data_IF_930302954997
#
_entry.id   IF_930302954997
#
_cell.length_a   1.000
_cell.length_b   1.000
_cell.length_c   1.000
_cell.angle_alpha   90.00
_cell.angle_beta   90.00
_cell.angle_gamma   90.00
#
_symmetry.space_group_name_H-M   'P 1'
#
loop_
_entity.id
_entity.type
_entity.pdbx_description
1 polymer ?
#
# COMPACT_ATOMS: atom_id res chain seq x y z
N UNK A 1 12.17 -24.38 30.79
CA UNK A 1 10.55 -24.87 29.52
C UNK A 1 12.30 -24.62 27.80
N UNK A 2 12.61 -25.87 27.07
CA UNK A 2 12.97 -25.58 26.25
C UNK A 2 12.53 -24.83 25.01
N UNK A 3 11.96 -24.28 24.54
CA UNK A 3 11.32 -23.35 23.51
C UNK A 3 12.06 -23.72 22.27
N UNK A 4 11.79 -24.23 21.54
CA UNK A 4 12.36 -24.47 20.16
C UNK A 4 11.56 -23.36 19.03
N UNK A 5 12.37 -22.60 19.36
CA UNK A 5 11.81 -21.29 18.22
C UNK A 5 12.06 -22.27 16.90
N UNK A 6 10.79 -22.39 16.09
CA UNK A 6 10.13 -23.13 14.81
C UNK A 6 11.03 -22.22 13.51
N UNK A 7 12.24 -23.24 12.88
CA UNK A 7 13.09 -21.88 12.23
C UNK A 7 11.72 -22.11 10.53
N UNK A 8 11.61 -20.69 10.05
CA UNK A 8 10.99 -20.88 8.63
C UNK A 8 10.70 -21.85 7.94
N UNK A 9 12.19 -22.91 8.04
CA UNK A 9 11.83 -24.36 7.30
C UNK A 9 10.71 -25.55 7.92
N UNK A 10 10.56 -25.00 9.07
CA UNK A 10 9.97 -25.79 9.67
C UNK A 10 8.21 -25.79 10.05
N UNK A 11 8.01 -24.47 9.47
CA UNK A 11 6.43 -24.49 9.14
C UNK A 11 5.96 -24.87 8.43
N UNK A 12 4.97 -25.62 8.67
CA UNK A 12 4.13 -26.25 8.04
C UNK A 12 2.73 -25.59 7.36
N UNK A 13 2.11 -25.92 6.28
CA UNK A 13 1.25 -24.99 5.31
C UNK A 13 1.40 -24.79 4.70
N UNK A 14 2.80 -23.20 4.36
CA UNK A 14 2.61 -23.10 2.89
C UNK A 14 2.68 -23.93 1.67
N UNK A 15 2.30 -23.88 0.70
CA UNK A 15 2.34 -24.26 -0.44
C UNK A 15 3.82 -23.62 -1.19
N UNK A 16 3.86 -24.56 -2.53
CA UNK A 16 4.79 -24.20 -3.40
C UNK A 16 4.87 -23.27 -3.99
N UNK A 17 4.17 -22.58 -4.16
CA UNK A 17 3.81 -20.82 -4.70
C UNK A 17 4.40 -20.07 -3.82
N UNK A 18 3.53 -20.01 -2.93
CA UNK A 18 4.06 -19.33 -1.50
C UNK A 18 5.44 -19.73 -1.03
N UNK A 19 5.96 -20.86 -0.69
CA UNK A 19 7.57 -20.97 -0.88
C UNK A 19 8.17 -20.40 -1.59
N UNK A 20 8.12 -20.32 -3.21
CA UNK A 20 8.93 -19.65 -4.08
C UNK A 20 8.75 -17.72 -4.14
N UNK A 21 7.60 -17.37 -3.53
CA UNK A 21 7.42 -16.19 -3.78
C UNK A 21 8.20 -15.20 -2.52
N UNK A 22 8.19 -15.94 -1.30
CA UNK A 22 8.62 -15.69 -0.01
C UNK A 22 10.14 -15.71 -0.08
N UNK A 23 10.60 -16.83 -0.86
CA UNK A 23 11.85 -17.57 -1.31
C UNK A 23 12.72 -15.98 -1.87
N UNK A 24 11.86 -15.82 -3.16
CA UNK A 24 12.03 -14.69 -3.98
C UNK A 24 12.25 -13.27 -3.43
N UNK A 25 11.21 -12.85 -2.58
CA UNK A 25 11.26 -12.12 -1.97
C UNK A 25 12.47 -11.53 -0.89
N UNK A 26 13.16 -12.45 -0.19
CA UNK A 26 14.61 -12.84 0.57
C UNK A 26 15.59 -12.93 -0.42
N UNK A 27 15.60 -13.26 -1.29
CA UNK A 27 16.50 -12.69 -2.23
C UNK A 27 16.72 -11.52 -3.80
N UNK A 28 15.27 -10.83 -3.76
CA UNK A 28 15.79 -10.01 -4.28
C UNK A 28 16.51 -8.85 -3.60
N UNK A 29 17.19 -8.28 -4.00
CA UNK A 29 17.39 -6.95 -3.79
C UNK A 29 16.95 -5.99 -3.37
N UNK A 30 17.14 -4.88 -2.57
CA UNK A 30 16.85 -3.40 -2.71
C UNK A 30 16.83 -2.75 -3.57
N UNK A 31 16.04 -2.40 -4.55
CA UNK A 31 16.57 -1.14 -5.65
C UNK A 31 16.25 0.35 -5.83
N UNK A 32 17.03 1.18 -6.24
CA UNK A 32 16.22 2.28 -6.38
C UNK A 32 15.92 2.54 -7.56
N UNK A 33 14.41 3.36 -7.86
CA UNK A 33 14.11 3.19 -9.37
C UNK A 33 13.96 4.48 -9.49
N UNK A 34 14.52 5.52 -10.52
CA UNK A 34 14.51 6.91 -10.87
C UNK A 34 13.50 6.86 -11.68
N UNK A 35 12.70 5.83 -12.38
CA UNK A 35 11.31 6.10 -13.43
C UNK A 35 10.38 6.90 -13.07
N UNK A 36 9.83 6.76 -12.06
CA UNK A 36 8.84 7.60 -11.22
C UNK A 36 9.59 9.13 -11.23
N UNK A 37 10.12 9.09 -11.00
CA UNK A 37 11.28 10.79 -10.90
C UNK A 37 11.43 11.37 -12.18
N UNK A 38 11.68 10.34 -13.00
CA UNK A 38 11.99 11.11 -14.74
C UNK A 38 10.48 10.85 -15.62
N UNK A 39 9.62 10.57 -14.99
CA UNK A 39 7.98 10.81 -15.53
C UNK A 39 7.59 12.04 -15.04
N UNK A 40 7.52 12.40 -13.49
CA UNK A 40 7.32 13.33 -12.89
C UNK A 40 8.16 14.75 -13.28
N UNK A 41 9.25 14.32 -13.69
CA UNK A 41 10.06 15.87 -14.02
C UNK A 41 9.60 15.84 -14.91
N UNK A 42 9.64 14.91 -16.39
CA UNK A 42 9.31 15.31 -17.84
C UNK A 42 8.12 16.15 -17.54
N UNK A 43 6.57 15.45 -16.83
CA UNK A 43 5.48 16.20 -16.79
C UNK A 43 5.65 17.66 -16.48
N UNK A 44 6.06 17.65 -15.26
CA UNK A 44 6.48 19.39 -14.16
C UNK A 44 6.94 20.12 -15.40
N UNK A 45 7.90 20.06 -15.68
CA UNK A 45 8.73 20.50 -16.83
C UNK A 45 7.81 21.16 -17.76
N UNK A 46 6.60 20.89 -18.46
CA UNK A 46 6.24 21.11 -19.59
C UNK A 46 4.32 21.61 -19.13
N UNK A 47 4.18 21.28 -17.57
CA UNK A 47 2.76 21.84 -17.44
C UNK A 47 2.75 22.40 -15.83
N UNK A 48 3.97 22.73 -15.10
CA UNK A 48 3.76 24.00 -14.34
C UNK A 48 3.19 25.04 -14.56
N UNK A 49 2.44 25.72 -13.45
CA UNK A 49 1.60 26.83 -14.03
C UNK A 49 0.53 27.00 -15.08
N UNK A 50 0.29 25.82 -15.28
CA UNK A 50 -0.50 25.67 -17.09
C UNK A 50 -2.28 25.31 -16.24
N UNK A 51 -2.00 25.31 -14.93
CA UNK A 51 -3.50 24.54 -14.79
C UNK A 51 -3.22 24.12 -13.00
N UNK A 52 -4.27 24.17 -12.53
CA UNK A 52 -4.58 24.46 -10.71
C UNK A 52 -3.88 23.10 -10.64
N UNK A 53 -3.08 23.40 -9.01
CA UNK A 53 -2.18 22.74 -8.49
C UNK A 53 -2.83 21.34 -8.17
N UNK A 54 -4.27 21.32 -8.13
CA UNK A 54 -4.98 19.14 -7.97
C UNK A 54 -4.99 19.05 -8.97
N UNK A 55 -5.42 19.72 -9.79
CA UNK A 55 -5.24 19.16 -11.47
C UNK A 55 -4.12 18.48 -11.57
N UNK A 56 -3.46 19.29 -11.81
CA UNK A 56 -1.69 19.08 -12.25
C UNK A 56 -1.10 17.80 -11.75
N UNK A 57 -1.48 17.79 -9.80
CA UNK A 57 -1.26 16.40 -9.30
C UNK A 57 -1.82 15.18 -10.28
N UNK A 58 -3.00 15.70 -10.24
CA UNK A 58 -3.82 14.21 -10.22
C UNK A 58 -3.18 13.63 -11.99
N UNK A 59 -3.07 14.98 -12.82
CA UNK A 59 -2.59 14.53 -14.31
C UNK A 59 -1.10 13.59 -14.19
N UNK A 60 -0.60 14.62 -13.49
CA UNK A 60 1.36 13.98 -13.34
C UNK A 60 0.84 12.59 -12.62
N UNK A 61 -0.01 11.94 -11.84
CA UNK A 61 -0.18 10.78 -11.15
C UNK A 61 -1.13 9.67 -12.40
N UNK A 62 -1.78 10.22 -13.52
CA UNK A 62 -1.98 9.61 -14.69
C UNK A 62 -0.77 9.18 -15.05
N UNK A 63 -0.63 10.39 -15.63
CA UNK A 63 0.76 10.46 -16.23
C UNK A 63 2.22 8.84 -15.83
N UNK A 64 2.00 8.50 -14.19
CA UNK A 64 3.02 7.96 -13.87
C UNK A 64 2.19 6.79 -13.89
N UNK A 65 1.12 6.29 -14.04
CA UNK A 65 0.12 5.02 -14.06
C UNK A 65 0.39 4.70 -15.35
N UNK A 66 -0.05 5.63 -16.52
CA UNK A 66 0.14 4.94 -17.45
C UNK A 66 2.06 4.57 -18.35
N UNK A 67 2.69 5.42 -17.76
CA UNK A 67 4.19 5.20 -18.09
C UNK A 67 4.93 4.42 -17.70
N UNK A 68 4.59 4.11 -16.31
CA UNK A 68 5.29 3.13 -15.51
C UNK A 68 5.42 1.86 -15.99
N UNK A 69 6.72 1.39 -16.12
CA UNK A 69 6.67 -0.25 -15.57
C UNK A 69 6.24 -1.06 -15.05
N UNK A 70 5.43 -2.32 -15.22
CA UNK A 70 4.30 -2.84 -14.57
C UNK A 70 5.10 -4.61 -14.76
N UNK A 71 4.68 -5.32 -13.94
CA UNK A 71 5.07 -6.54 -13.88
C UNK A 71 4.33 -7.84 -13.19
N UNK A 72 4.22 -8.64 -13.68
CA UNK A 72 3.74 -9.78 -13.47
C UNK A 72 4.49 -11.04 -13.38
N UNK A 73 4.72 -11.68 -12.17
CA UNK A 73 6.20 -12.47 -11.97
C UNK A 73 5.25 -13.63 -12.16
N UNK A 74 6.35 -14.88 -12.06
CA UNK A 74 5.56 -16.06 -12.67
C UNK A 74 4.77 -16.98 -11.68
N UNK A 75 4.72 -16.67 -10.44
CA UNK A 75 3.75 -17.20 -9.26
C UNK A 75 2.59 -16.32 -8.93
N UNK A 76 2.80 -14.85 -9.13
CA UNK A 76 2.16 -14.12 -8.75
C UNK A 76 0.69 -14.00 -9.05
N UNK A 77 -0.19 -14.45 -8.13
CA UNK A 77 -1.84 -13.96 -8.12
C UNK A 77 -2.40 -12.56 -7.82
N UNK A 78 -1.59 -11.89 -7.33
CA UNK A 78 -2.03 -10.26 -6.95
C UNK A 78 -1.15 -9.59 -7.60
N UNK A 79 -1.37 -9.01 -8.12
CA UNK A 79 -0.73 -8.20 -9.24
C UNK A 79 -0.24 -6.06 -8.88
N UNK A 80 0.54 -6.34 -9.26
CA UNK A 80 1.01 -4.81 -9.34
C UNK A 80 2.07 -4.66 -7.99
N UNK A 81 3.58 -3.43 -8.75
CA UNK A 81 4.07 -3.19 -7.49
C UNK A 81 3.85 -1.54 -7.86
N UNK A 82 4.92 -0.86 -7.21
CA UNK A 82 5.09 0.26 -6.37
C UNK A 82 6.19 0.84 -7.73
N UNK A 83 7.39 -0.05 -8.01
CA UNK A 83 7.99 0.29 -8.79
C UNK A 83 8.25 -0.73 -9.76
N UNK A 84 9.42 -0.78 -10.62
CA UNK A 84 9.39 -1.72 -12.25
C UNK A 84 9.49 -3.27 -11.53
N UNK A 85 9.61 -3.74 -10.51
CA UNK A 85 10.03 -4.85 -10.57
C UNK A 85 9.47 -5.15 -8.58
N UNK A 86 10.02 -5.90 -7.53
CA UNK A 86 9.34 -6.59 -6.22
C UNK A 86 10.90 -6.08 -6.08
N UNK A 87 10.40 -5.08 -4.96
CA UNK A 87 11.86 -4.33 -4.04
C UNK A 87 12.57 -3.50 -4.44
N UNK A 88 11.97 -2.60 -6.02
CA UNK A 88 12.44 -1.77 -6.93
C UNK A 88 11.53 0.00 -5.98
N UNK A 89 12.25 0.79 -5.36
CA UNK A 89 11.76 1.87 -4.79
C UNK A 89 11.73 2.65 -5.56
N UNK A 90 10.77 3.70 -5.63
CA UNK A 90 10.88 4.91 -6.88
C UNK A 90 11.21 6.21 -5.67
N UNK A 91 11.99 6.81 -6.15
CA UNK A 91 12.19 8.55 -5.42
C UNK A 91 10.78 9.19 -5.90
N UNK A 92 11.04 10.59 -4.96
CA UNK A 92 10.11 10.99 -4.66
C UNK A 92 10.76 13.17 -4.39
N UNK A 93 10.95 13.07 -5.69
CA UNK A 93 12.08 14.79 -5.94
C UNK A 93 11.31 15.57 -6.10
N UNK A 94 10.01 15.55 -5.79
CA UNK A 94 9.31 16.84 -5.68
C UNK A 94 8.78 16.81 -3.61
N UNK A 95 9.39 16.13 -3.03
CA UNK A 95 8.95 15.90 -1.74
C UNK A 95 10.22 16.41 -1.06
N UNK A 96 11.61 15.17 -1.94
CA UNK A 96 12.98 15.17 -0.98
C UNK A 96 13.65 14.71 -2.35
N UNK A 97 14.57 15.91 -3.16
CA UNK A 97 15.53 15.30 -4.00
C UNK A 97 16.91 14.84 -3.50
N UNK A 98 17.11 13.58 -3.58
CA UNK A 98 18.59 13.26 -3.43
C UNK A 98 19.71 13.88 -4.05
N UNK A 99 20.72 14.32 -3.17
CA UNK A 99 22.28 14.54 -3.89
C UNK A 99 22.63 13.49 -4.52
N UNK A 100 23.89 13.72 -5.38
CA UNK A 100 24.64 12.36 -5.98
C UNK A 100 25.08 11.47 -4.45
N UNK A 101 25.94 12.22 -3.98
CA UNK A 101 26.39 11.75 -2.27
C UNK A 101 25.37 10.88 -1.78
N UNK A 102 24.06 11.77 -1.32
CA UNK A 102 22.42 10.08 -1.21
C UNK A 102 22.90 9.57 -1.92
N UNK A 103 22.90 9.25 -3.00
CA UNK A 103 22.88 8.44 -4.10
C UNK A 103 24.05 7.05 -3.66
N UNK A 104 24.92 7.75 -3.16
CA UNK A 104 26.16 6.83 -3.03
C UNK A 104 25.97 6.22 -1.90
N UNK A 105 25.84 6.78 -1.09
CA UNK A 105 25.78 6.55 0.42
C UNK A 105 24.70 5.56 0.59
N UNK A 106 23.52 5.62 -0.15
CA UNK A 106 22.26 4.52 -0.07
C UNK A 106 22.83 3.42 -0.87
N UNK A 107 23.46 3.63 -1.83
CA UNK A 107 24.36 2.65 -2.44
C UNK A 107 25.43 1.49 -1.79
N UNK A 108 26.26 2.24 -1.06
CA UNK A 108 27.19 1.46 -0.10
C UNK A 108 27.37 1.48 1.21
N UNK A 109 26.19 1.96 2.12
CA UNK A 109 25.81 1.68 3.22
C UNK A 109 25.56 -0.06 3.64
N UNK A 110 25.77 -0.45 4.76
CA UNK A 110 25.53 -1.38 5.74
C UNK A 110 24.25 -2.39 5.65
N UNK A 111 23.52 -1.88 6.00
CA UNK A 111 22.24 -2.11 6.22
C UNK A 111 21.35 -1.29 5.37
N UNK A 112 20.22 -2.17 5.08
CA UNK A 112 18.97 -1.78 4.24
C UNK A 112 19.48 -1.19 2.89
N UNK A 113 20.65 -1.25 2.26
CA UNK A 113 21.08 -0.76 1.51
C UNK A 113 20.33 -0.69 0.02
N UNK A 114 19.82 0.42 -0.38
CA UNK A 114 19.19 0.68 -2.15
C UNK A 114 20.20 0.68 -3.91
N UNK A 115 20.56 -0.53 -3.65
CA UNK A 115 21.28 -0.30 -5.05
C UNK A 115 20.62 0.52 -5.97
N UNK A 116 21.72 0.50 -6.84
CA UNK A 116 21.42 1.75 -7.70
C UNK A 116 22.44 1.98 -9.32
N UNK A 117 22.33 1.63 -10.11
CA UNK A 117 23.38 1.87 -11.42
C UNK A 117 23.80 3.48 -11.27
N UNK A 118 24.99 3.13 -12.00
CA UNK A 118 25.75 4.51 -12.64
C UNK A 118 24.97 5.05 -12.93
N UNK A 119 24.50 4.74 -13.96
CA UNK A 119 23.84 5.00 -15.49
C UNK A 119 22.53 5.98 -14.89
N UNK A 120 22.19 4.87 -14.03
CA UNK A 120 21.09 5.68 -13.07
C UNK A 120 21.47 7.19 -12.46
N UNK A 121 22.70 6.96 -11.88
CA UNK A 121 22.90 8.09 -11.39
C UNK A 121 23.34 9.18 -11.86
N UNK A 122 23.83 9.15 -13.05
CA UNK A 122 24.36 10.16 -13.91
C UNK A 122 23.00 10.77 -14.56
N UNK A 123 22.25 9.62 -15.23
CA UNK A 123 20.69 10.41 -15.56
C UNK A 123 19.99 10.87 -14.30
N UNK A 124 20.00 10.67 -13.12
CA UNK A 124 19.71 11.52 -12.08
C UNK A 124 19.96 13.02 -11.92
N UNK A 125 21.45 12.97 -11.89
CA UNK A 125 21.96 14.07 -11.82
C UNK A 125 21.96 15.02 -12.94
N UNK A 126 21.82 14.44 -14.44
CA UNK A 126 21.46 15.63 -15.11
C UNK A 126 20.14 15.87 -15.62
N UNK A 127 18.97 15.22 -15.18
CA UNK A 127 17.79 14.95 -15.58
C UNK A 127 16.32 15.86 -14.62
N UNK A 128 16.90 15.00 -13.09
CA UNK A 128 16.17 15.48 -12.17
C UNK A 128 16.84 16.61 -11.26
N UNK A 129 17.97 16.38 -10.74
CA UNK A 129 18.36 17.36 -9.79
C UNK A 129 18.17 18.60 -10.49
N UNK A 130 18.63 19.37 -11.48
CA UNK A 130 18.85 20.80 -12.45
C UNK A 130 17.15 21.10 -11.84
N UNK A 131 16.27 20.02 -12.32
CA UNK A 131 14.97 20.72 -12.32
C UNK A 131 14.44 21.23 -11.01
N UNK A 132 14.50 20.20 -9.57
CA UNK A 132 13.73 20.17 -8.78
C UNK A 132 14.42 20.94 -7.68
N UNK A 133 15.99 21.14 -7.56
CA UNK A 133 16.52 22.20 -6.98
C UNK A 133 16.32 23.54 -6.65
N UNK A 134 15.86 23.68 -5.30
CA UNK A 134 15.21 25.14 -4.99
C UNK A 134 13.55 25.02 -4.84
N UNK A 135 13.00 23.83 -5.06
CA UNK A 135 11.74 23.44 -5.47
C UNK A 135 11.26 22.47 -4.41
N UNK A 136 11.51 21.61 -3.94
CA UNK A 136 11.17 20.89 -3.01
C UNK A 136 10.24 21.15 -1.97
N UNK A 137 9.63 20.21 -1.71
CA UNK A 137 8.92 20.29 0.08
C UNK A 137 9.76 20.46 1.06
N UNK A 138 11.08 19.88 0.84
CA UNK A 138 12.06 19.71 1.95
C UNK A 138 12.81 21.13 1.88
N UNK A 139 13.19 21.60 0.94
CA UNK A 139 13.81 22.69 0.72
C UNK A 139 13.13 24.11 1.27
N UNK A 140 11.50 24.20 1.06
CA UNK A 140 10.96 24.89 1.63
C UNK A 140 10.57 24.79 2.83
N UNK A 141 11.03 24.34 3.46
CA UNK A 141 10.44 24.23 4.98
C UNK A 141 11.89 24.11 5.38
N UNK A 142 13.41 23.97 5.08
CA UNK A 142 14.51 24.62 5.49
C UNK A 142 15.12 25.77 5.35
N UNK A 143 13.95 26.67 4.34
CA UNK A 143 14.34 27.86 4.02
C UNK A 143 13.10 28.75 5.25
N UNK A 144 12.65 28.10 5.93
CA UNK A 144 11.43 28.71 6.86
C UNK A 144 11.91 28.85 8.49
N UNK A 145 13.05 27.41 8.42
CA UNK A 145 13.53 26.90 10.23
C UNK A 145 14.54 27.70 10.44
N UNK A 146 14.66 27.87 11.86
CA UNK A 146 15.97 29.10 12.47
C UNK A 146 16.90 28.33 12.49
N UNK A 147 18.26 28.55 12.21
CA UNK A 147 19.39 28.66 12.54
C UNK A 147 19.99 27.14 13.31
N UNK A 148 19.11 27.74 14.80
CA UNK A 148 19.21 26.79 15.58
C UNK A 148 18.48 25.30 15.22
N UNK A 149 17.26 25.63 14.70
CA UNK A 149 16.85 23.78 14.58
C UNK A 149 17.61 23.45 13.36
N UNK A 150 18.08 24.15 12.03
CA UNK A 150 19.16 23.24 11.29
C UNK A 150 20.63 22.62 11.84
N UNK A 151 21.08 23.11 12.44
CA UNK A 151 22.28 23.27 13.61
C UNK A 151 21.90 21.75 14.83
N UNK A 152 20.54 21.62 14.83
CA UNK A 152 20.47 20.74 15.71
C UNK A 152 19.71 19.41 14.76
N UNK A 153 19.58 19.52 14.00
CA UNK A 153 18.93 18.63 12.43
C UNK A 153 20.40 17.75 12.25
N UNK A 154 21.22 18.70 11.57
CA UNK A 154 22.60 18.54 11.17
C UNK A 154 23.29 17.53 12.29
N UNK A 155 23.27 17.60 13.37
CA UNK A 155 23.85 17.34 14.61
C UNK A 155 23.37 15.73 14.99
N UNK A 156 22.54 15.53 14.22
CA UNK A 156 21.21 14.24 14.50
C UNK A 156 20.95 14.51 15.69
N UNK A 157 20.44 15.54 16.46
CA UNK A 157 19.10 15.56 17.77
C UNK A 157 18.23 14.89 17.10
N UNK A 158 17.67 15.41 16.36
CA UNK A 158 16.06 14.40 16.09
C UNK A 158 16.29 14.74 13.86
N UNK A 159 15.29 13.29 13.38
CA UNK A 159 14.64 13.70 12.10
C UNK A 159 13.70 13.92 11.64
N UNK A 160 13.38 14.34 10.92
CA UNK A 160 12.49 14.98 10.17
C UNK A 160 11.47 14.01 9.36
N UNK A 161 10.45 14.23 8.92
CA UNK A 161 8.93 13.57 8.40
C UNK A 161 8.98 14.15 7.39
N UNK A 162 9.40 15.36 6.65
CA UNK A 162 9.17 16.16 5.89
C UNK A 162 8.37 15.90 4.20
N UNK A 163 9.42 14.56 4.17
CA UNK A 163 9.01 13.65 3.11
C UNK A 163 7.83 13.08 2.19
N UNK A 164 7.29 12.61 3.78
CA UNK A 164 5.45 12.36 3.44
C UNK A 164 5.31 13.68 2.70
N UNK A 165 3.94 13.33 2.29
CA UNK A 165 2.67 14.01 2.16
C UNK A 165 2.09 13.22 3.01
N UNK A 166 0.79 14.08 3.74
CA UNK A 166 0.32 13.95 4.61
C UNK A 166 -1.62 13.29 3.60
N UNK A 167 -1.24 12.17 4.75
CA UNK A 167 -2.40 11.25 4.69
C UNK A 167 -2.03 9.89 5.47
N UNK A 168 -0.77 10.02 6.07
CA UNK A 168 -0.11 9.27 7.24
C UNK A 168 -1.24 8.44 8.70
N UNK A 169 -1.13 7.01 8.80
CA UNK A 169 -2.06 7.00 9.67
C UNK A 169 -3.42 6.88 9.42
N UNK A 170 -3.59 6.07 8.19
CA UNK A 170 -5.52 6.19 7.75
C UNK A 170 -5.31 4.59 7.70
N UNK A 171 -6.68 4.42 7.98
CA UNK A 171 -6.85 2.51 8.55
C UNK A 171 -8.34 3.37 7.14
N UNK A 172 -8.18 1.83 6.01
CA UNK A 172 -9.55 1.69 5.49
C UNK A 172 -10.84 1.48 6.06
N UNK A 173 -12.32 1.61 5.46
CA UNK A 173 -13.26 1.03 5.79
C UNK A 173 -13.42 -0.13 4.79
N UNK A 174 -14.65 -0.82 5.07
CA UNK A 174 -15.31 -1.06 4.52
C UNK A 174 -16.25 -0.64 2.55
N UNK A 175 -15.60 0.60 2.96
CA UNK A 175 -16.79 1.02 1.63
C UNK A 175 -16.62 1.08 0.56
N UNK A 176 -14.67 0.89 0.37
CA UNK A 176 -14.32 0.27 -1.11
C UNK A 176 -14.38 -0.77 -1.64
N UNK A 177 -15.07 -1.93 -1.01
CA UNK A 177 -15.64 -3.12 -1.42
C UNK A 177 -17.08 -3.07 -1.67
N UNK A 178 -17.79 -1.77 -1.48
CA UNK A 178 -18.94 -1.97 -1.80
C UNK A 178 -20.01 -0.97 -3.41
N UNK A 179 -18.62 0.02 -3.53
CA UNK A 179 -18.85 0.54 -5.05
C UNK A 179 -17.17 0.46 -5.79
N UNK A 180 -17.30 0.77 -6.90
CA UNK A 180 -15.93 0.82 -8.03
C UNK A 180 -15.56 2.47 -8.15
N UNK A 181 -14.49 2.83 -8.91
CA UNK A 181 -14.10 3.85 -9.07
C UNK A 181 -14.79 4.70 -9.96
N UNK A 182 -15.60 3.80 -10.81
CA UNK A 182 -16.58 4.64 -11.84
C UNK A 182 -17.64 4.89 -10.99
N UNK A 183 -18.38 4.30 -9.93
CA UNK A 183 -19.42 4.67 -9.10
C UNK A 183 -18.83 6.16 -8.44
N UNK A 184 -17.73 6.01 -7.98
CA UNK A 184 -17.07 7.22 -7.22
C UNK A 184 -16.98 8.14 -7.93
N UNK A 185 -16.73 8.02 -9.42
CA UNK A 185 -16.89 9.25 -10.86
C UNK A 185 -17.53 9.83 -10.96
N UNK A 186 -18.91 8.87 -10.93
CA UNK A 186 -20.42 9.69 -11.58
C UNK A 186 -20.98 10.16 -10.15
N UNK A 187 -20.33 9.86 -9.04
CA UNK A 187 -20.94 10.95 -7.80
C UNK A 187 -20.40 12.19 -7.98
N UNK A 188 -18.97 12.17 -8.11
CA UNK A 188 -17.69 13.48 -8.44
C UNK A 188 -18.86 14.43 -9.31
N UNK A 189 -19.24 13.49 -10.61
CA UNK A 189 -19.74 14.49 -11.69
C UNK A 189 -21.16 15.17 -11.23
N UNK A 190 -21.86 14.49 -10.62
CA UNK A 190 -23.52 14.73 -10.00
C UNK A 190 -22.99 15.99 -8.72
N UNK A 191 -21.45 15.98 -8.62
CA UNK A 191 -21.40 16.85 -7.34
C UNK A 191 -20.83 17.95 -8.08
N UNK A 192 -20.03 18.03 -9.66
CA UNK A 192 -19.64 19.18 -9.92
C UNK A 192 -21.00 20.13 -10.71
N UNK A 193 -21.76 19.03 -10.96
CA UNK A 193 -22.87 19.65 -11.26
C UNK A 193 -23.85 20.16 -10.70
N UNK A 194 -23.99 20.46 -9.18
CA UNK A 194 -24.51 21.01 -8.37
C UNK A 194 -23.62 22.19 -7.80
N UNK A 195 -22.37 22.79 -7.86
CA UNK A 195 -22.24 23.67 -7.40
C UNK A 195 -22.82 24.77 -7.55
N UNK A 196 -22.53 25.86 -6.83
CA UNK A 196 -23.17 27.31 -6.49
C UNK A 196 -22.36 28.27 -7.08
N UNK A 197 -21.94 28.14 -8.23
CA UNK A 197 -20.86 29.27 -8.64
C UNK A 197 -21.40 30.65 -7.80
N UNK A 198 -22.46 30.80 -7.79
CA UNK A 198 -22.72 32.77 -7.55
C UNK A 198 -22.88 32.43 -6.13
N UNK A 199 -23.02 31.63 -4.97
CA UNK A 199 -23.34 31.45 -3.34
C UNK A 199 -22.26 31.18 -3.03
N UNK A 200 -21.57 30.22 -3.37
CA UNK A 200 -20.51 29.49 -2.74
C UNK A 200 -18.76 29.74 -3.37
N UNK A 201 -18.36 30.93 -2.49
CA UNK A 201 -17.09 31.91 -2.78
C UNK A 201 -15.93 30.54 -3.49
N UNK A 202 -16.21 29.22 -2.71
CA UNK A 202 -15.33 27.77 -2.82
C UNK A 202 -15.67 26.95 -4.04
N UNK A 203 -16.76 27.65 -4.81
CA UNK A 203 -17.27 26.62 -5.81
C UNK A 203 -15.82 26.05 -7.07
N UNK A 204 -14.87 27.08 -7.01
CA UNK A 204 -14.11 26.79 -8.16
C UNK A 204 -13.25 26.29 -7.65
N UNK A 205 -12.99 25.94 -6.04
CA UNK A 205 -11.58 25.10 -5.59
C UNK A 205 -12.21 24.04 -5.29
N UNK A 206 -13.46 24.14 -4.86
CA UNK A 206 -14.29 22.66 -4.54
C UNK A 206 -14.28 21.75 -6.34
N UNK A 207 -14.81 22.50 -7.80
CA UNK A 207 -14.65 21.99 -8.76
C UNK A 207 -13.04 21.55 -8.87
N UNK A 208 -12.02 21.93 -8.67
CA UNK A 208 -10.75 21.66 -9.46
C UNK A 208 -10.12 20.37 -8.71
N UNK A 209 -11.01 20.18 -7.19
CA UNK A 209 -10.59 19.04 -6.39
C UNK A 209 -11.21 17.85 -7.40
N UNK A 210 -12.74 18.08 -7.27
CA UNK A 210 -13.46 17.10 -7.76
C UNK A 210 -12.91 16.67 -8.94
N UNK A 211 -12.26 17.47 -9.75
CA UNK A 211 -11.87 17.10 -11.55
C UNK A 211 -10.52 16.24 -11.08
N UNK A 212 -9.66 16.51 -10.42
CA UNK A 212 -8.50 16.00 -9.85
C UNK A 212 -9.07 14.14 -9.58
N UNK A 213 -9.98 14.64 -8.21
CA UNK A 213 -10.60 12.89 -7.67
C UNK A 213 -10.56 12.25 -9.34
N UNK A 214 -11.88 12.74 -9.65
CA UNK A 214 -12.32 12.45 -11.06
C UNK A 214 -11.11 11.77 -11.81
N UNK A 215 -9.66 12.31 -12.05
CA UNK A 215 -9.03 12.17 -12.86
C UNK A 215 -7.78 11.24 -12.19
N UNK A 216 -7.81 11.19 -10.73
CA UNK A 216 -7.41 9.64 -9.72
C UNK A 216 -8.16 8.55 -10.18
N UNK A 217 -9.35 8.50 -10.20
CA UNK A 217 -9.89 7.56 -10.48
C UNK A 217 -9.70 7.19 -12.38
N UNK A 218 -9.55 7.56 -12.98
CA UNK A 218 -9.23 7.21 -14.32
C UNK A 218 -7.91 6.24 -14.15
N UNK A 219 -6.74 7.40 -13.58
CA UNK A 219 -5.08 6.97 -13.36
C UNK A 219 -5.39 5.26 -12.78
N UNK A 220 -6.21 5.11 -11.53
CA UNK A 220 -6.43 3.94 -10.93
C UNK A 220 -6.88 2.92 -12.02
N UNK A 221 -7.77 2.92 -12.69
CA UNK A 221 -8.33 2.27 -13.65
C UNK A 221 -7.65 1.87 -14.92
N UNK A 222 -6.96 2.67 -15.33
CA UNK A 222 -5.62 2.53 -16.28
C UNK A 222 -4.63 1.64 -15.66
N UNK A 223 -4.23 1.81 -14.55
CA UNK A 223 -2.83 0.77 -13.92
C UNK A 223 -3.55 -0.73 -14.19
N UNK A 224 -4.46 -0.75 -13.83
CA UNK A 224 -5.05 -2.16 -13.45
C UNK A 224 -5.13 -3.00 -15.02
N UNK A 225 -6.32 -1.89 -15.96
CA UNK A 225 -6.03 -2.61 -17.31
C UNK A 225 -4.96 -3.01 -18.19
N UNK A 226 -4.01 -2.17 -17.68
CA UNK A 226 -2.53 -2.28 -18.31
C UNK A 226 -2.23 -3.63 -17.80
N UNK A 227 -2.09 -3.94 -16.79
CA UNK A 227 -2.06 -4.82 -16.05
C UNK A 227 -2.45 -6.22 -16.78
N UNK A 228 -3.86 -5.74 -16.84
CA UNK A 228 -4.86 -7.24 -17.95
C UNK A 228 -4.16 -7.12 -19.14
N UNK A 229 -3.75 -6.23 -19.68
CA UNK A 229 -3.01 -6.28 -21.08
C UNK A 229 -1.54 -6.97 -21.08
N UNK A 230 -1.05 -6.92 -19.95
CA UNK A 230 0.19 -7.83 -19.52
C UNK A 230 0.03 -9.13 -20.05
N UNK A 231 -0.73 -9.36 -18.89
CA UNK A 231 -1.46 -10.90 -18.62
C UNK A 231 -1.52 -11.40 -20.21
N UNK A 232 -2.37 -11.15 -20.93
CA UNK A 232 -3.06 -11.45 -22.05
C UNK A 232 -1.98 -11.43 -22.90
N UNK A 233 -1.04 -10.20 -22.74
CA UNK A 233 -0.38 -10.50 -23.81
C UNK A 233 0.65 -12.25 -23.46
N UNK A 234 1.43 -11.89 -21.99
CA UNK A 234 1.77 -13.08 -21.05
C UNK A 234 1.14 -14.40 -21.97
N UNK A 235 0.23 -14.58 -21.55
CA UNK A 235 -0.87 -16.03 -22.54
C UNK A 235 -0.14 -16.12 -23.93
N UNK A 236 -0.56 -15.16 -24.80
CA UNK A 236 -0.03 -14.96 -26.20
C UNK A 236 1.68 -15.97 -26.51
N UNK A 237 2.79 -14.98 -25.40
CA UNK A 237 4.18 -15.17 -25.24
C UNK A 237 4.06 -16.67 -24.85
N UNK A 238 3.32 -17.51 -23.68
CA UNK A 238 3.10 -18.79 -23.35
C UNK A 238 2.60 -19.89 -24.41
N UNK A 239 1.68 -19.59 -25.64
CA UNK A 239 1.52 -20.22 -26.34
C UNK A 239 2.10 -20.36 -27.29
N UNK A 240 2.72 -19.04 -27.64
CA UNK A 240 4.06 -19.17 -28.67
C UNK A 240 5.25 -20.32 -28.56
N UNK A 241 5.51 -20.22 -26.83
CA UNK A 241 6.73 -20.80 -26.68
C UNK A 241 7.68 -19.57 -26.56
N UNK A 242 7.57 -18.12 -26.63
CA UNK A 242 8.49 -17.67 -26.22
C UNK A 242 8.88 -17.28 -24.52
N UNK A 243 7.74 -17.40 -23.54
CA UNK A 243 8.08 -17.66 -22.35
C UNK A 243 7.56 -19.19 -21.62
N UNK A 244 8.85 -19.29 -20.78
CA UNK A 244 8.55 -20.99 -20.32
C UNK A 244 8.17 -20.55 -19.19
N UNK A 245 7.38 -21.18 -18.81
CA UNK A 245 6.65 -21.70 -17.81
C UNK A 245 6.59 -23.05 -16.96
N UNK A 246 6.62 -23.38 -16.06
CA UNK A 246 6.80 -25.12 -15.15
C UNK A 246 5.47 -25.77 -15.75
N UNK A 247 3.97 -24.46 -15.44
CA UNK A 247 2.96 -25.44 -15.52
C UNK A 247 2.16 -24.84 -16.92
N UNK A 248 2.18 -24.67 -17.78
CA UNK A 248 1.72 -23.97 -18.88
C UNK A 248 0.19 -23.66 -18.90
N UNK A 249 -0.69 -25.20 -18.49
CA UNK A 249 -1.86 -24.76 -18.74
C UNK A 249 -2.81 -23.88 -17.68
N UNK A 250 -1.94 -24.25 -15.87
CA UNK A 250 -2.44 -23.83 -14.96
C UNK A 250 -2.27 -22.33 -15.23
N UNK A 251 -0.74 -22.39 -15.41
CA UNK A 251 -0.14 -20.30 -15.71
C UNK A 251 -1.01 -19.65 -16.58
N UNK A 252 -1.69 -20.14 -17.91
CA UNK A 252 -2.43 -19.50 -18.81
C UNK A 252 -3.95 -19.73 -18.19
N UNK A 253 -4.26 -20.67 -17.33
CA UNK A 253 -5.87 -19.94 -16.14
C UNK A 253 -5.61 -19.04 -15.49
N UNK A 254 -4.25 -18.98 -14.64
CA UNK A 254 -4.13 -17.72 -13.63
C UNK A 254 -4.26 -16.91 -14.51
N UNK A 255 -3.42 -16.53 -15.45
CA UNK A 255 -3.27 -15.04 -16.26
C UNK A 255 -4.58 -14.91 -16.92
N UNK A 256 -5.58 -15.56 -17.10
CA UNK A 256 -6.85 -14.99 -17.67
C UNK A 256 -7.70 -14.95 -16.88
N UNK A 257 -7.89 -15.34 -15.45
CA UNK A 257 -8.47 -14.82 -13.96
C UNK A 257 -8.03 -13.68 -14.06
N UNK A 258 -6.20 -13.65 -13.70
CA UNK A 258 -5.86 -12.35 -13.42
C UNK A 258 -6.26 -11.38 -14.08
N UNK A 259 -6.59 -11.21 -15.69
CA UNK A 259 -6.89 -10.24 -16.80
C UNK A 259 -8.34 -9.90 -16.33
N UNK A 260 -9.20 -11.05 -16.18
CA UNK A 260 -10.74 -10.81 -15.87
C UNK A 260 -10.80 -9.83 -14.75
N UNK A 261 -9.98 -9.83 -13.47
CA UNK A 261 -9.69 -9.24 -12.55
C UNK A 261 -9.40 -7.98 -12.63
N UNK A 262 -8.14 -7.54 -13.14
CA UNK A 262 -7.93 -6.44 -13.56
C UNK A 262 -8.81 -5.60 -14.67
N UNK A 263 -9.78 -6.11 -15.06
CA UNK A 263 -10.74 -5.43 -16.28
C UNK A 263 -11.98 -4.85 -15.45
N UNK A 264 -12.08 -5.81 -14.09
CA UNK A 264 -13.18 -5.36 -13.49
C UNK A 264 -13.08 -4.54 -12.37
N UNK A 265 -11.91 -4.67 -11.45
CA UNK A 265 -11.47 -3.88 -10.52
C UNK A 265 -9.73 -3.33 -10.48
N UNK A 266 -9.71 -1.77 -10.62
CA UNK A 266 -11.21 -1.14 -9.40
C UNK A 266 -11.85 0.01 -10.18
N UNK A 267 -12.45 -0.77 -11.31
CA UNK A 267 -13.37 0.13 -12.06
C UNK A 267 -14.76 -0.08 -11.19
N UNK A 268 -14.81 -1.36 -10.97
CA UNK A 268 -16.13 -1.73 -10.15
C UNK A 268 -16.08 -1.84 -8.96
N UNK A 269 -16.97 -2.40 -8.25
CA UNK A 269 -17.18 -3.02 -6.87
C UNK A 269 -17.11 -4.14 -6.95
N UNK A 270 -15.58 -5.27 -5.89
CA UNK A 270 -15.40 -6.91 -6.53
C UNK A 270 -16.78 -7.55 -6.24
N UNK A 271 -16.46 -8.91 -6.89
CA UNK A 271 -17.63 -9.76 -7.09
C UNK A 271 -17.18 -10.77 -5.65
N UNK A 272 -16.01 -11.33 -5.74
CA UNK A 272 -15.54 -12.47 -5.35
C UNK A 272 -14.39 -11.95 -4.22
N UNK A 273 -13.27 -12.94 -3.67
CA UNK A 273 -12.11 -12.76 -2.62
C UNK A 273 -11.21 -12.24 -3.39
N UNK A 274 -11.07 -12.75 -4.76
CA UNK A 274 -10.03 -12.52 -5.56
C UNK A 274 -9.98 -10.88 -5.87
N UNK A 275 -11.22 -10.76 -6.95
CA UNK A 275 -11.61 -8.95 -6.53
C UNK A 275 -10.96 -8.32 -5.11
N UNK A 276 -11.90 -8.68 -4.29
CA UNK A 276 -11.84 -7.70 -2.95
C UNK A 276 -10.30 -7.84 -2.78
N UNK A 277 -9.20 -8.88 -2.71
CA UNK A 277 -8.24 -8.25 -2.49
C UNK A 277 -7.18 -7.65 -3.37
N UNK A 278 -7.80 -7.99 -4.59
CA UNK A 278 -6.91 -6.92 -5.73
C UNK A 278 -7.47 -5.95 -5.58
N UNK A 279 -8.82 -5.38 -5.45
CA UNK A 279 -9.41 -4.14 -5.31
C UNK A 279 -8.84 -2.95 -4.28
N UNK A 280 -8.30 -4.08 -3.36
CA UNK A 280 -7.31 -3.12 -2.09
C UNK A 280 -6.09 -2.92 -2.63
N UNK A 281 -5.30 -3.55 -2.95
CA UNK A 281 -4.14 -3.74 -3.69
C UNK A 281 -3.83 -2.64 -4.92
N UNK A 282 -4.79 -2.37 -5.51
CA UNK A 282 -4.52 -0.99 -6.98
C UNK A 282 -5.11 -0.30 -5.72
N UNK A 283 -5.55 -0.25 -4.96
CA UNK A 283 -5.98 1.51 -3.93
C UNK A 283 -4.80 1.97 -3.39
N UNK A 284 -4.29 1.06 -2.90
CA UNK A 284 -2.64 0.64 -1.92
C UNK A 284 -1.89 1.75 -2.69
N UNK A 285 -1.62 0.49 -4.03
CA UNK A 285 0.09 1.13 -4.65
C UNK A 285 -0.93 2.07 -5.17
N UNK A 286 -2.01 2.79 -5.75
CA UNK A 286 -1.96 4.21 -6.36
C UNK A 286 -1.71 5.09 -5.53
N UNK A 287 -2.14 5.28 -3.87
CA UNK A 287 -2.09 5.66 -2.79
C UNK A 287 -0.55 5.71 -2.53
N UNK A 288 0.08 4.99 -2.35
CA UNK A 288 1.74 5.41 -2.13
C UNK A 288 2.54 5.53 -3.29
N UNK A 289 2.39 5.34 -4.78
CA UNK A 289 2.54 5.72 -5.59
C UNK A 289 2.60 7.28 -5.56
N UNK A 290 1.45 8.35 -5.17
CA UNK A 290 1.38 9.45 -5.58
C UNK A 290 1.99 9.76 -4.10
N UNK A 291 1.50 9.83 -3.20
CA UNK A 291 1.85 10.45 -1.67
C UNK A 291 2.90 10.40 -0.93
N UNK A 292 3.80 8.88 -1.88
CA UNK A 292 4.72 8.34 -0.63
C UNK A 292 4.87 7.81 0.66
N UNK A 293 3.58 7.53 0.61
CA UNK A 293 2.42 6.55 1.84
C UNK A 293 3.81 6.20 2.61
N UNK A 294 3.92 6.48 3.82
CA UNK A 294 4.91 5.95 4.81
C UNK A 294 3.76 6.12 6.14
N UNK A 295 3.27 4.77 6.39
CA UNK A 295 2.44 4.85 7.73
C UNK A 295 0.98 4.82 6.98
N UNK A 296 0.77 5.17 5.95
CA UNK A 296 -0.68 5.65 5.31
C UNK A 296 -1.53 5.36 4.91
N UNK A 297 -1.39 3.85 4.76
CA UNK A 297 -2.62 3.09 4.18
C UNK A 297 -2.90 2.04 4.39
N UNK A 298 -3.33 1.78 5.92
CA UNK A 298 -3.97 0.35 6.20
C UNK A 298 -4.69 -0.32 5.97
N UNK A 299 -5.19 -1.47 5.44
CA UNK A 299 -6.77 -2.21 5.68
C UNK A 299 -7.39 -2.17 6.26
N UNK A 300 -7.37 -1.44 7.18
CA UNK A 300 -8.34 -1.57 8.53
C UNK A 300 -8.61 -2.96 9.14
N UNK A 301 -9.78 -3.46 9.22
CA UNK A 301 -10.43 -4.35 9.81
C UNK A 301 -10.54 -5.38 8.41
N UNK A 302 -9.68 -6.15 8.25
CA UNK A 302 -9.54 -6.78 6.56
C UNK A 302 -9.92 -8.42 6.54
N UNK A 303 -9.85 -8.58 7.88
CA UNK A 303 -10.85 -10.26 8.27
C UNK A 303 -12.24 -9.63 8.32
N UNK A 304 -12.54 -8.68 8.49
CA UNK A 304 -14.02 -8.38 8.55
C UNK A 304 -14.67 -7.68 7.27
N UNK A 305 -13.80 -6.60 6.59
CA UNK A 305 -14.34 -6.50 5.15
C UNK A 305 -13.91 -7.85 4.19
N UNK A 306 -13.29 -8.52 4.63
CA UNK A 306 -12.98 -9.38 3.18
C UNK A 306 -13.90 -10.99 3.48
N UNK A 307 -14.89 -10.69 4.60
CA UNK A 307 -15.13 -12.12 5.09
C UNK A 307 -16.88 -12.37 4.04
N UNK A 308 -17.09 -11.18 3.66
CA UNK A 308 -18.35 -11.10 3.16
C UNK A 308 -18.38 -12.27 1.75
N UNK A 309 -17.28 -11.78 1.32
CA UNK A 309 -16.46 -12.53 -0.31
C UNK A 309 -16.06 -14.05 0.73
N UNK A 310 -15.36 -14.03 1.23
CA UNK A 310 -15.02 -15.51 1.58
C UNK A 310 -16.27 -16.49 1.65
N UNK A 311 -16.86 -16.40 2.75
CA UNK A 311 -18.18 -16.72 3.23
C UNK A 311 -19.05 -17.03 1.87
N UNK A 312 -19.02 -16.41 1.10
CA UNK A 312 -20.01 -16.34 -0.78
C UNK A 312 -19.36 -17.61 -1.14
N UNK A 313 -18.21 -17.77 -1.62
CA UNK A 313 -17.56 -18.51 -2.14
C UNK A 313 -17.01 -19.64 -1.51
N UNK A 314 -16.99 -19.66 -0.14
CA UNK A 314 -17.19 -21.02 0.57
C UNK A 314 -18.68 -21.69 0.19
N UNK A 315 -19.62 -20.89 0.67
CA UNK A 315 -20.78 -21.66 0.45
C UNK A 315 -21.72 -22.19 -0.85
N UNK A 316 -20.97 -20.70 -2.04
CA UNK A 316 -21.18 -21.73 -3.95
C UNK A 316 -20.61 -22.79 -4.27
N UNK A 317 -19.21 -22.98 -3.13
CA UNK A 317 -18.26 -23.94 -3.91
C UNK A 317 -17.22 -23.41 -4.82
N UNK A 318 -17.41 -22.21 -4.89
CA UNK A 318 -16.22 -21.46 -5.88
C UNK A 318 -14.58 -20.66 -4.91
N UNK A 319 -14.92 -21.22 -4.06
CA UNK A 319 -13.81 -20.73 -3.30
C UNK A 319 -13.56 -22.33 -2.50
N UNK A 320 -12.19 -22.67 -2.30
CA UNK A 320 -11.60 -23.66 -0.73
C UNK A 320 -11.21 -22.75 0.13
N UNK A 321 -11.18 -23.51 1.59
CA UNK A 321 -10.12 -22.55 2.31
C UNK A 321 -8.66 -22.16 2.11
N UNK A 322 -8.05 -23.15 1.12
CA UNK A 322 -7.00 -23.32 1.07
C UNK A 322 -6.67 -22.16 -0.01
N UNK A 323 -7.29 -21.85 -1.44
CA UNK A 323 -7.27 -21.22 -2.39
C UNK A 323 -7.26 -19.38 -1.64
N UNK A 324 -7.87 -18.92 -0.85
CA UNK A 324 -8.32 -18.22 0.27
C UNK A 324 -6.85 -18.15 0.96
N UNK A 325 -6.52 -18.66 1.58
CA UNK A 325 -5.19 -18.59 2.27
C UNK A 325 -4.53 -18.17 1.36
N UNK A 326 -3.92 -19.19 -0.16
CA UNK A 326 -2.98 -18.75 -0.92
C UNK A 326 -3.16 -17.51 -1.24
N UNK A 327 -4.41 -16.71 -1.77
CA UNK A 327 -4.29 -15.56 -2.30
C UNK A 327 -4.23 -14.34 -0.99
N UNK A 328 -4.67 -14.94 -0.07
CA UNK A 328 -4.10 -13.26 1.42
C UNK A 328 -2.55 -14.23 1.66
N UNK A 329 -1.69 -14.87 1.43
CA UNK A 329 -0.53 -15.64 1.82
C UNK A 329 0.48 -14.72 0.41
N UNK A 330 -0.44 -14.46 -0.58
CA UNK A 330 -0.05 -13.50 -1.87
C UNK A 330 0.17 -12.07 -1.74
N UNK A 331 -0.90 -11.44 -1.01
CA UNK A 331 -1.32 -10.24 -0.70
C UNK A 331 0.37 -10.04 0.50
N UNK A 332 0.57 -11.10 1.70
CA UNK A 332 1.28 -10.73 2.82
C UNK A 332 2.75 -10.31 1.88
N UNK A 333 3.19 -10.89 0.89
CA UNK A 333 4.45 -10.73 0.50
C UNK A 333 4.19 -9.80 -0.53
N UNK A 334 3.62 -9.08 -1.15
CA UNK A 334 2.98 -7.55 -1.44
C UNK A 334 3.50 -6.57 -0.24
N UNK A 335 3.01 -6.94 0.23
CA UNK A 335 3.48 -5.91 1.51
C UNK A 335 4.46 -6.08 1.95
N UNK A 336 5.24 -7.11 2.18
CA UNK A 336 6.99 -6.98 1.82
C UNK A 336 7.75 -7.00 1.07
N UNK A 337 7.22 -6.67 -0.44
CA UNK A 337 8.05 -6.61 -1.29
C UNK A 337 7.76 -5.13 -1.75
N UNK A 338 7.47 -4.17 -0.71
CA UNK A 338 7.41 -2.59 -0.99
C UNK A 338 8.13 -1.95 0.51
N UNK A 339 10.07 -1.89 0.12
CA UNK A 339 10.72 -1.25 1.17
C UNK A 339 10.33 0.05 1.10
N UNK A 340 10.83 0.76 2.08
CA UNK A 340 9.93 2.25 2.43
C UNK A 340 11.03 3.28 1.72
N UNK A 341 10.55 4.22 1.02
CA UNK A 341 11.43 5.12 -0.16
C UNK A 341 12.88 5.47 0.99
N UNK A 342 13.85 5.60 0.38
CA UNK A 342 14.97 6.26 1.38
C UNK A 342 14.92 7.43 1.10
N UNK A 343 15.51 8.18 2.69
CA UNK A 343 15.59 9.44 2.88
C UNK A 343 16.99 10.11 2.74
N UNK A 344 16.87 11.44 2.75
CA UNK A 344 18.47 11.83 2.04
C UNK A 344 18.85 13.00 3.59
N UNK A 345 20.52 13.61 3.35
CA UNK A 345 21.28 14.15 4.01
C UNK A 345 21.95 13.30 5.53
N UNK A 346 21.70 13.44 6.50
CA UNK A 346 21.92 12.91 7.83
C UNK A 346 21.04 11.27 7.74
N UNK A 347 19.97 11.84 7.57
CA UNK A 347 19.03 10.05 7.97
C UNK A 347 19.19 9.17 6.57
N UNK A 348 20.10 9.63 5.36
CA UNK A 348 20.53 8.83 4.37
C UNK A 348 21.15 7.93 4.76
N UNK A 349 21.89 7.85 5.52
CA UNK A 349 23.17 6.86 6.13
C UNK A 349 22.16 5.93 7.21
N UNK A 350 21.75 6.55 8.03
CA UNK A 350 21.20 5.66 9.44
C UNK A 350 19.66 5.28 8.97
N UNK A 351 18.90 6.19 8.40
CA UNK A 351 17.28 5.63 8.47
C UNK A 351 17.34 4.24 7.58
N UNK A 352 16.15 3.15 8.42
CA UNK A 352 16.13 1.67 8.05
C UNK A 352 15.05 1.10 8.16
N UNK A 353 13.82 2.00 8.32
CA UNK A 353 12.11 1.34 7.65
C UNK A 353 12.83 0.65 7.10
N UNK A 354 12.57 -1.21 6.65
CA UNK A 354 12.69 -1.58 5.95
C UNK A 354 11.54 -1.35 5.02
N UNK A 355 10.06 -1.20 5.23
CA UNK A 355 9.08 -0.66 4.07
C UNK A 355 7.95 -0.01 4.79
N UNK A 356 7.01 0.04 4.18
CA UNK A 356 5.98 1.53 4.63
C UNK A 356 5.53 1.65 6.06
N UNK A 357 5.63 0.43 6.97
CA UNK A 357 4.77 0.43 8.03
C UNK A 357 3.03 0.15 8.15
N UNK A 358 2.73 -0.61 6.98
CA UNK A 358 1.22 -1.28 6.63
C UNK A 358 0.99 -1.94 8.14
N UNK A 359 -0.25 -1.53 8.59
CA UNK A 359 -0.37 -2.31 9.86
C UNK A 359 -1.58 -2.97 9.54
N UNK A 360 -1.92 -4.40 9.59
CA UNK A 360 -2.94 -4.96 9.27
C UNK A 360 -3.57 -4.96 10.89
N UNK A 361 -5.22 -4.68 10.98
CA UNK A 361 -6.24 -4.86 12.17
C UNK A 361 -6.89 -6.36 11.91
N UNK A 362 -7.09 -6.87 12.77
CA UNK A 362 -7.94 -8.05 12.93
C UNK A 362 -8.67 -8.50 14.31
N UNK A 363 -10.16 -9.07 14.12
CA UNK A 363 -11.03 -9.25 15.16
C UNK A 363 -11.51 -7.48 16.06
N UNK A 364 -11.38 -7.71 17.17
CA UNK A 364 -12.00 -6.24 17.93
C UNK A 364 -14.05 -6.29 18.00
N UNK A 365 -14.48 -5.42 17.67
CA UNK A 365 -16.11 -5.51 17.43
C UNK A 365 -16.29 -4.92 15.56
N UNK A 366 -17.57 -5.72 15.81
CA UNK A 366 -18.04 -4.75 14.32
C UNK A 366 -19.28 -3.28 14.57
N UNK A 367 -19.73 -2.93 13.90
CA UNK A 367 -20.18 -1.84 13.96
C UNK A 367 -21.28 -2.14 14.76
N UNK A 368 -22.25 -3.14 14.86
CA UNK A 368 -23.19 -3.56 16.17
C UNK A 368 -22.53 -4.05 17.30
N UNK A 369 -21.79 -3.77 17.59
CA UNK A 369 -20.70 -4.03 19.00
C UNK A 369 -20.55 -5.72 19.00
N UNK A 370 -21.21 -6.35 17.92
CA UNK A 370 -20.44 -8.19 18.52
C UNK A 370 -19.06 -8.10 18.15
N UNK A 371 -18.82 -9.27 18.61
CA UNK A 371 -17.46 -10.02 17.89
C UNK A 371 -17.04 -9.76 16.46
N UNK A 372 -15.79 -8.87 16.05
CA UNK A 372 -15.60 -8.80 14.77
C UNK A 372 -14.61 -10.11 14.71
N UNK A 373 -14.69 -10.76 15.37
CA UNK A 373 -13.67 -12.41 15.30
C UNK A 373 -14.42 -13.06 13.87
N UNK A 374 -13.88 -14.13 13.23
CA UNK A 374 -14.41 -14.96 12.39
C UNK A 374 -13.17 -15.66 11.66
N UNK A 375 -13.56 -16.33 10.71
CA UNK A 375 -12.97 -17.28 10.23
C UNK A 375 -11.75 -16.63 9.22
N UNK A 376 -11.13 -15.87 8.58
CA UNK A 376 -10.18 -14.62 8.14
C UNK A 376 -9.33 -14.65 9.08
N UNK A 377 -9.91 -14.03 10.25
CA UNK A 377 -8.86 -13.57 11.84
C UNK A 377 -7.85 -14.98 12.20
N UNK A 378 -8.27 -15.91 12.55
CA UNK A 378 -7.70 -17.11 12.59
C UNK A 378 -6.32 -17.53 11.01
N UNK A 379 -7.76 -17.55 10.28
CA UNK A 379 -6.46 -17.48 8.90
C UNK A 379 -5.36 -16.46 8.92
N UNK A 380 -5.80 -15.23 9.41
CA UNK A 380 -4.84 -14.39 8.75
C UNK A 380 -3.14 -14.56 10.20
N UNK A 381 -3.69 -14.85 11.15
CA UNK A 381 -2.85 -15.33 12.48
C UNK A 381 -1.52 -16.88 11.86
N UNK A 382 -2.67 -18.07 11.25
CA UNK A 382 -1.79 -18.82 10.80
C UNK A 382 -0.68 -18.34 9.44
N UNK A 383 -1.00 -17.17 8.55
CA UNK A 383 -0.25 -17.14 7.51
C UNK A 383 0.57 -16.24 8.07
N UNK A 384 0.55 -15.24 9.25
CA UNK A 384 1.31 -14.53 9.82
C UNK A 384 2.57 -15.63 10.37
N UNK A 385 2.10 -16.49 11.29
CA UNK A 385 3.13 -17.41 11.89
C UNK A 385 4.07 -18.39 10.66
N UNK A 386 3.19 -18.63 9.70
CA UNK A 386 3.86 -19.61 8.45
C UNK A 386 4.81 -18.85 7.30
N UNK A 387 4.54 -17.40 7.56
CA UNK A 387 5.54 -16.50 6.57
C UNK A 387 6.58 -15.71 7.31
N UNK A 388 6.35 -15.57 8.11
CA UNK A 388 7.41 -15.13 9.53
C UNK A 388 8.17 -14.11 8.69
N UNK A 389 7.13 -12.80 7.90
CA UNK A 389 7.92 -11.21 7.52
C UNK A 389 8.07 -10.05 8.46
N UNK A 390 8.58 -9.80 8.08
CA UNK A 390 9.15 -8.56 8.36
C UNK A 390 7.73 -7.59 8.79
N UNK A 391 6.94 -7.84 7.65
CA UNK A 391 5.88 -6.77 7.72
C UNK A 391 4.96 -7.94 6.04
N UNK A 392 3.96 -7.34 6.56
CA UNK A 392 2.75 -6.23 7.39
C UNK A 392 3.16 -6.16 8.74
N UNK A 393 2.62 -5.27 9.52
CA UNK A 393 2.41 -5.21 11.05
C UNK A 393 1.39 -5.90 10.65
N UNK A 394 0.89 -6.70 12.17
CA UNK A 394 -0.69 -7.41 12.72
C UNK A 394 -0.87 -6.99 13.93
N UNK A 395 -1.92 -6.27 14.22
CA UNK A 395 -2.51 -5.68 15.35
C UNK A 395 -3.73 -7.24 15.61
N UNK A 396 -3.68 -7.19 16.92
CA UNK A 396 -5.03 -7.80 17.11
C UNK A 396 -6.03 -7.24 18.45
N UNK A 397 -7.29 -7.47 18.01
CA UNK A 397 -7.98 -6.29 18.50
C UNK A 397 -8.87 -6.96 19.55
N UNK A 398 -8.71 -6.68 21.10
CA UNK A 398 -9.22 -7.89 22.21
C UNK A 398 -10.68 -7.48 22.80
N UNK A 399 -11.60 -7.33 22.84
CA UNK A 399 -12.39 -6.77 23.59
C UNK A 399 -13.52 -7.60 24.23
N UNK A 400 -14.20 -7.35 25.53
CA UNK A 400 -15.20 -8.08 26.05
C UNK A 400 -15.40 -9.32 25.68
N UNK A 401 -16.01 -8.91 24.35
CA UNK A 401 -17.09 -10.09 23.67
C UNK A 401 -15.94 -10.87 22.51
N UNK A 402 -14.42 -10.67 22.74
CA UNK A 402 -13.94 -11.45 21.61
C UNK A 402 -13.41 -12.79 22.19
N UNK A 403 -13.87 -13.89 21.58
CA UNK A 403 -13.63 -15.48 21.96
C UNK A 403 -11.95 -15.42 22.64
N UNK A 404 -12.67 -16.29 23.93
CA UNK A 404 -10.64 -16.64 24.19
C UNK A 404 -9.79 -17.56 23.59
N UNK A 405 -10.64 -18.13 22.63
CA UNK A 405 -9.87 -18.58 21.67
C UNK A 405 -8.95 -18.07 20.93
N UNK A 406 -9.53 -17.05 20.41
CA UNK A 406 -8.82 -16.19 19.52
C UNK A 406 -7.61 -15.37 20.21
N UNK A 407 -8.01 -14.97 21.34
CA UNK A 407 -6.44 -14.30 22.47
C UNK A 407 -5.62 -15.60 22.53
N UNK A 408 -6.03 -16.47 23.07
CA UNK A 408 -4.79 -17.70 23.19
C UNK A 408 -3.96 -18.11 22.09
N UNK A 409 -4.48 -18.07 20.46
CA UNK A 409 -3.87 -18.18 19.10
C UNK A 409 -3.41 -17.09 18.46
N UNK A 410 -3.75 -15.61 19.01
CA UNK A 410 -2.84 -14.55 18.59
C UNK A 410 -1.56 -14.73 19.86
N UNK A 411 -1.41 -15.20 21.47
CA UNK A 411 -0.73 -15.13 22.14
C UNK A 411 0.42 -16.80 21.71
N UNK A 412 -0.23 -17.55 20.90
CA UNK A 412 0.72 -18.38 20.19
C UNK A 412 1.76 -17.74 19.00
N UNK A 413 1.07 -17.09 18.18
CA UNK A 413 1.95 -16.27 17.17
C UNK A 413 2.90 -15.32 18.24
N UNK A 414 2.59 -14.43 19.22
CA UNK A 414 3.66 -13.80 19.80
C UNK A 414 4.99 -14.51 20.30
N UNK A 415 4.46 -15.45 20.61
CA UNK A 415 5.23 -16.39 21.39
C UNK A 415 5.95 -17.05 20.50
N UNK A 416 6.10 -17.23 19.18
CA UNK A 416 7.15 -16.83 17.96
C UNK A 416 8.36 -15.84 17.61
N UNK A 417 8.33 -15.25 18.98
CA UNK A 417 9.22 -14.19 19.00
C UNK A 417 9.63 -13.00 17.51
N UNK A 418 8.97 -13.07 16.65
CA UNK A 418 9.01 -12.25 15.77
C UNK A 418 8.15 -10.83 15.89
N UNK A 419 7.85 -10.43 16.88
CA UNK A 419 6.91 -8.95 17.17
C UNK A 419 5.62 -8.74 16.61
N UNK A 420 5.00 -9.40 15.70
CA UNK A 420 3.47 -9.67 15.87
C UNK A 420 2.57 -11.02 16.91
N UNK A 421 1.35 -10.27 16.75
CA UNK A 421 0.52 -9.13 16.66
C UNK A 421 0.78 -8.26 17.74
N UNK A 422 0.57 -7.01 17.21
CA UNK A 422 0.22 -6.54 18.40
C UNK A 422 -0.87 -6.54 19.39
N UNK A 423 -1.44 -6.08 20.57
CA UNK A 423 -2.03 -6.30 21.21
C UNK A 423 -3.61 -5.04 21.32
N UNK A 424 -4.38 -4.33 21.18
CA UNK A 424 -5.10 -3.26 21.44
C UNK A 424 -6.30 -3.47 22.18
N UNK A 425 -6.75 -2.69 23.05
CA UNK A 425 -8.21 -2.82 23.66
C UNK A 425 -9.52 -1.90 23.47
N UNK A 426 -10.10 -2.18 22.40
CA UNK A 426 -11.25 -1.77 21.55
C UNK A 426 -12.13 -0.83 22.79
N UNK A 427 -12.65 -1.78 23.81
CA UNK A 427 -13.53 -1.19 24.81
C UNK A 427 -12.52 0.03 25.40
N UNK A 428 -11.50 -0.15 25.38
CA UNK A 428 -10.80 1.48 25.40
C UNK A 428 -10.51 2.69 24.60
N UNK A 429 -10.12 1.94 23.39
CA UNK A 429 -9.91 3.30 21.96
C UNK A 429 -11.14 4.00 22.15
N UNK A 430 -12.55 2.81 21.41
CA UNK A 430 -13.74 3.34 21.19
C UNK A 430 -13.83 4.76 22.31
N UNK A 431 -14.16 4.47 23.68
CA UNK A 431 -14.47 5.35 24.41
C UNK A 431 -13.69 6.70 24.31
N UNK A 432 -12.71 6.99 23.65
CA UNK A 432 -11.60 7.98 23.59
C UNK A 432 -11.93 8.55 22.28
N UNK A 433 -12.35 7.57 21.51
CA UNK A 433 -12.60 8.17 19.81
C UNK A 433 -13.69 8.90 20.31
N UNK A 434 -14.56 8.53 20.67
CA UNK A 434 -15.76 9.28 21.08
C UNK A 434 -15.48 10.55 21.64
N UNK A 435 -14.52 10.57 22.38
CA UNK A 435 -14.57 11.74 23.43
C UNK A 435 -14.13 13.25 22.33
N UNK A 436 -13.35 12.60 21.13
CA UNK A 436 -12.69 13.05 20.45
C UNK A 436 -13.79 13.58 19.06
N UNK A 437 -15.00 13.11 19.27
CA UNK A 437 -16.18 13.61 18.77
C UNK A 437 -16.29 12.50 17.54
N UNK A 438 -15.73 11.44 17.75
CA UNK A 438 -16.39 10.59 16.74
C UNK A 438 -17.67 10.28 17.39
N UNK A 439 -18.52 8.95 15.64
CA UNK A 439 -19.79 8.79 16.17
C UNK A 439 -19.28 7.15 16.64
N UNK A 440 -20.18 7.01 16.88
CA UNK A 440 -19.85 5.46 18.09
C UNK A 440 -20.07 4.41 16.87
N UNK A 441 -20.01 4.45 16.01
CA UNK A 441 -20.00 3.57 14.26
C UNK A 441 -18.92 3.39 13.78
N UNK A 442 -18.13 5.20 13.97
CA UNK A 442 -16.88 5.05 13.16
C UNK A 442 -15.67 4.77 14.23
N UNK A 443 -15.96 4.84 15.46
CA UNK A 443 -14.70 4.45 16.44
C UNK A 443 -14.67 3.00 16.60
N UNK A 444 -16.20 2.22 16.50
CA UNK A 444 -15.84 0.69 16.51
C UNK A 444 -15.45 -0.08 14.98
N UNK A 445 -15.20 1.02 13.67
CA UNK A 445 -14.17 0.56 12.55
C UNK A 445 -13.06 1.23 12.85
N UNK A 446 -12.64 1.68 13.64
CA UNK A 446 -11.20 2.25 13.95
C UNK A 446 -10.36 1.00 13.90
N UNK A 447 -8.91 1.36 13.38
CA UNK A 447 -7.90 0.28 13.75
C UNK A 447 -6.81 1.41 14.06
N UNK A 448 -5.86 0.18 14.49
CA UNK A 448 -4.29 0.80 14.30
C UNK A 448 -3.59 0.80 13.17
N UNK A 449 -3.24 2.36 12.88
CA UNK A 449 -2.66 2.13 11.57
C UNK A 449 -1.35 3.22 12.19
N UNK A 450 -0.26 2.92 11.51
CA UNK A 450 1.49 3.15 11.63
C UNK A 450 1.75 2.30 13.23
N UNK A 451 2.57 3.08 14.33
CA UNK A 451 3.14 2.20 15.39
C UNK A 451 1.39 1.68 16.25
N UNK A 452 1.09 2.42 16.93
CA UNK A 452 -0.01 2.77 17.77
C UNK A 452 -0.95 3.46 18.20
N UNK A 453 -1.10 4.48 16.78
CA UNK A 453 -2.25 5.57 16.21
C UNK A 453 -3.81 4.59 16.00
N UNK A 454 -4.48 4.93 17.09
CA UNK A 454 -6.41 4.28 16.28
C UNK A 454 -6.48 5.33 15.69
N UNK A 455 -7.23 5.30 15.24
CA UNK A 455 -7.91 5.80 13.70
C UNK A 455 -9.19 5.78 13.94
N UNK A 456 -10.42 6.05 13.42
CA UNK A 456 -11.38 5.87 12.44
C UNK A 456 -11.39 5.35 11.12
N UNK A 457 -11.98 4.71 10.69
CA UNK A 457 -12.03 4.49 9.03
C UNK A 457 -11.97 5.38 8.52
N UNK A 458 -11.80 5.29 7.28
CA UNK A 458 -12.42 6.50 6.29
C UNK A 458 -13.81 6.70 5.96
N UNK A 459 -14.73 6.78 6.89
CA UNK A 459 -16.07 7.11 6.42
C UNK A 459 -16.65 7.73 5.77
N UNK A 460 -15.92 8.81 6.06
CA UNK A 460 -16.11 10.29 5.07
C UNK A 460 -17.74 11.09 5.34
N UNK A 461 -17.91 11.04 6.83
CA UNK A 461 -18.70 11.86 7.03
C UNK A 461 -18.32 13.01 8.20
N UNK A 462 -17.27 13.93 7.38
CA UNK A 462 -17.39 14.88 8.76
C UNK A 462 -16.79 16.09 7.63
#
# INVERSE_FOLDING_TARGET
>A
MNYSIKHPENLGGMNDRIRRLRQQNFDTPTTLSIERALIETAFYKQNYGTMPTPVLRAKNFYEICKKKTIYIGPDELIVGERGPLPKAVPTFPELTCHSVEDLHTLNERELQRYTISQEDIDTYEREVIPYWKGKTQRERIFNHVSKEWEEAYHAGVFTEFMEQRAAGHTAMDGKMYHEGLLDVKARIERKIASLDYINDPEATDKQQELEAMAISCDAAILFAERHADLAEQMIGQIERGELVVENKERRISELRKIADVCRWVPAHAPRDLWEAIQMYWFVHLGTVTELNGWDSMNPGHIDQHLFPFYEQGINEGTLTRDEAKELLSCLWIKFNNQPAPPKVGVTALESGTYNDFTNINIGGVDREGRSGTNELSYMILEIQEELHELQPGLSIHIADVTPDEFLIEGIKVIRQGHGYPSIFNPDTYIKELMRDGKTLEDAREGGCSGCIEVETGVSGTS
#
